data_IF_587657520860
#
_entry.id   IF_587657520860
#
_cell.length_a   1.000
_cell.length_b   1.000
_cell.length_c   1.000
_cell.angle_alpha   90.00
_cell.angle_beta   90.00
_cell.angle_gamma   90.00
#
_symmetry.space_group_name_H-M   'P 1'
#
loop_
_entity.id
_entity.type
_entity.pdbx_description
1 polymer ?
#
# COMPACT_ATOMS: atom_id res chain seq x y z
N UNK A 1 -7.78 25.46 27.10
CA UNK A 1 -7.78 25.04 26.10
C UNK A 1 -8.68 24.19 25.49
N UNK A 2 -10.01 24.82 25.07
CA UNK A 2 -11.12 23.85 24.46
C UNK A 2 -10.34 22.90 22.81
N UNK A 3 -10.32 21.39 23.06
CA UNK A 3 -10.03 21.22 21.70
C UNK A 3 -11.22 21.28 20.45
N UNK A 4 -11.37 21.86 19.91
CA UNK A 4 -12.21 21.82 18.92
C UNK A 4 -12.14 20.06 18.00
N UNK A 5 -13.22 19.32 18.77
CA UNK A 5 -13.58 18.22 18.25
C UNK A 5 -14.68 18.22 16.95
N UNK A 6 -14.00 18.54 15.48
CA UNK A 6 -14.66 18.78 14.26
C UNK A 6 -15.54 17.61 14.34
N UNK A 7 -16.69 17.62 14.69
CA UNK A 7 -17.91 16.59 14.36
C UNK A 7 -17.56 15.97 12.96
N UNK A 8 -17.46 14.48 12.96
CA UNK A 8 -17.20 13.54 11.69
C UNK A 8 -18.41 13.93 10.91
N UNK A 9 -18.45 14.16 9.04
CA UNK A 9 -19.26 14.83 8.80
C UNK A 9 -20.37 13.13 8.34
N UNK A 10 -21.47 13.20 7.99
CA UNK A 10 -22.36 12.14 8.18
C UNK A 10 -21.92 11.05 6.72
N UNK A 11 -20.99 11.16 5.85
CA UNK A 11 -20.81 10.60 4.85
C UNK A 11 -19.81 9.06 5.52
N UNK A 12 -18.97 9.99 6.42
CA UNK A 12 -17.85 9.10 7.14
C UNK A 12 -17.80 8.50 8.35
N UNK A 13 -19.32 8.85 9.23
CA UNK A 13 -20.05 8.29 10.07
C UNK A 13 -20.56 6.43 9.75
N UNK A 14 -20.81 6.96 7.82
CA UNK A 14 -22.09 6.32 7.57
C UNK A 14 -21.49 5.31 6.69
N UNK A 15 -19.86 5.14 6.26
CA UNK A 15 -18.66 4.74 5.92
C UNK A 15 -18.03 3.93 7.11
N UNK A 16 -17.98 4.36 8.34
CA UNK A 16 -17.54 3.45 9.84
C UNK A 16 -18.85 2.93 10.14
N UNK A 17 -20.01 2.89 9.83
CA UNK A 17 -20.94 1.85 10.36
C UNK A 17 -21.33 0.68 9.95
N UNK A 18 -20.73 0.83 8.00
CA UNK A 18 -20.86 -0.29 7.36
C UNK A 18 -19.62 -0.30 6.79
N UNK A 19 -18.72 -0.36 7.68
CA UNK A 19 -17.01 -0.84 7.12
C UNK A 19 -16.80 -2.15 8.49
N UNK A 20 -15.56 -2.93 7.47
CA UNK A 20 -15.43 -4.00 8.65
C UNK A 20 -15.15 -4.12 9.50
N UNK A 21 -16.05 -5.07 11.01
CA UNK A 21 -15.79 -5.05 12.27
C UNK A 21 -14.15 -5.30 12.72
N UNK A 22 -13.65 -5.35 13.64
CA UNK A 22 -12.71 -6.16 14.16
C UNK A 22 -12.40 -7.49 13.85
N UNK A 23 -13.86 -8.39 14.08
CA UNK A 23 -14.25 -9.52 14.22
C UNK A 23 -13.68 -9.81 12.48
N UNK A 24 -14.26 -9.50 11.71
CA UNK A 24 -14.10 -9.64 10.31
C UNK A 24 -12.18 -9.77 9.82
N UNK A 25 -11.34 -9.26 10.95
CA UNK A 25 -9.55 -9.22 10.70
C UNK A 25 -9.22 -10.67 11.95
N UNK A 26 -9.86 -10.87 12.70
CA UNK A 26 -9.33 -11.78 13.89
C UNK A 26 -10.01 -13.35 13.38
N UNK A 27 -11.13 -12.87 12.83
CA UNK A 27 -11.59 -14.22 12.03
C UNK A 27 -10.38 -15.26 11.03
N UNK A 28 -10.05 -16.60 11.76
CA UNK A 28 -9.54 -17.70 10.70
C UNK A 28 -9.22 -17.95 9.33
N UNK A 29 -10.84 -17.61 9.08
CA UNK A 29 -11.40 -17.51 7.80
C UNK A 29 -11.48 -16.42 6.67
N UNK A 30 -10.58 -17.13 5.89
CA UNK A 30 -10.32 -15.62 4.66
C UNK A 30 -11.51 -15.57 3.80
N UNK A 31 -11.43 -14.29 3.37
CA UNK A 31 -12.37 -13.26 3.01
C UNK A 31 -12.88 -14.21 2.01
N UNK A 32 -14.54 -13.99 1.39
CA UNK A 32 -15.00 -15.74 0.87
C UNK A 32 -15.32 -15.09 -0.60
N UNK A 33 -14.71 -13.99 -0.76
CA UNK A 33 -14.73 -13.74 -1.86
C UNK A 33 -13.03 -14.52 -2.82
N UNK A 34 -12.16 -14.46 -1.76
CA UNK A 34 -10.90 -15.04 -1.87
C UNK A 34 -10.88 -17.22 -1.79
N UNK A 35 -11.90 -17.48 -1.99
CA UNK A 35 -12.35 -18.72 -1.67
C UNK A 35 -12.05 -19.08 -3.18
N UNK A 36 -11.47 -18.37 -4.66
CA UNK A 36 -11.10 -19.11 -5.90
C UNK A 36 -9.54 -19.03 -6.00
N UNK A 37 -8.81 -18.95 -5.29
CA UNK A 37 -7.49 -18.66 -4.80
C UNK A 37 -6.97 -20.23 -4.99
N UNK A 38 -6.67 -20.81 -5.71
CA UNK A 38 -5.68 -22.27 -5.29
C UNK A 38 -4.43 -22.57 -4.81
N UNK A 39 -4.02 -21.39 -4.66
CA UNK A 39 -2.73 -21.04 -4.30
C UNK A 39 -2.14 -21.46 -2.83
N UNK A 40 -1.23 -22.00 -2.55
CA UNK A 40 -0.54 -21.70 -1.02
C UNK A 40 -0.22 -20.37 -0.59
N UNK A 41 -1.17 -19.70 0.73
CA UNK A 41 -0.84 -18.54 1.07
C UNK A 41 0.20 -18.36 2.31
N UNK A 42 0.63 -19.48 2.94
CA UNK A 42 1.56 -19.61 3.83
C UNK A 42 2.05 -20.91 3.54
N UNK A 43 4.12 -20.38 4.05
CA UNK A 43 4.66 -21.63 3.54
C UNK A 43 5.03 -22.81 4.69
N UNK A 44 5.19 -24.00 4.39
CA UNK A 44 4.97 -24.79 5.65
C UNK A 44 6.28 -24.56 6.16
N UNK A 45 6.93 -25.67 7.55
CA UNK A 45 7.42 -25.32 8.10
C UNK A 45 8.89 -26.37 7.66
N UNK A 46 9.65 -26.04 6.87
CA UNK A 46 10.69 -27.10 6.34
C UNK A 46 10.96 -26.93 4.72
N UNK A 47 10.13 -26.34 3.87
CA UNK A 47 9.74 -25.88 2.31
C UNK A 47 11.05 -24.93 2.36
N UNK A 48 11.76 -24.60 1.82
CA UNK A 48 12.55 -23.77 0.71
C UNK A 48 12.77 -22.99 0.20
N UNK A 49 11.72 -23.43 -0.96
CA UNK A 49 10.61 -22.98 -1.93
C UNK A 49 10.07 -21.53 -1.66
N UNK A 50 10.39 -20.40 -2.39
CA UNK A 50 9.33 -19.17 -2.31
C UNK A 50 8.43 -19.07 -2.87
N UNK A 51 7.10 -18.82 -2.06
CA UNK A 51 5.72 -19.32 -2.78
C UNK A 51 5.91 -17.91 -3.45
N UNK A 52 4.94 -18.28 -4.84
CA UNK A 52 4.31 -17.28 -5.77
C UNK A 52 3.63 -16.27 -4.80
N UNK A 53 3.46 -14.67 -5.61
CA UNK A 53 2.78 -13.79 -5.41
C UNK A 53 1.38 -14.00 -5.45
N UNK A 54 0.04 -14.36 -5.19
CA UNK A 54 -0.87 -13.90 -5.44
C UNK A 54 -1.47 -12.73 -6.58
N UNK A 55 -2.14 -12.73 -7.47
CA UNK A 55 -2.94 -12.30 -8.40
C UNK A 55 -3.11 -10.24 -7.89
N UNK A 56 -3.54 -10.46 -6.91
CA UNK A 56 -4.00 -9.34 -6.04
C UNK A 56 -3.07 -8.18 -5.17
N UNK A 57 -1.81 -8.89 -4.96
CA UNK A 57 -0.98 -8.33 -4.22
C UNK A 57 0.20 -8.03 -5.03
N UNK A 58 0.13 -8.49 -6.79
CA UNK A 58 1.12 -8.11 -7.60
C UNK A 58 1.25 -6.77 -7.59
N UNK A 59 1.83 -5.93 -7.95
CA UNK A 59 1.65 -4.25 -8.53
C UNK A 59 2.90 -3.94 -9.87
N UNK A 60 1.78 -3.27 -10.51
CA UNK A 60 2.49 -2.87 -11.62
C UNK A 60 3.98 -2.07 -11.75
N UNK A 61 4.47 -1.68 -12.78
CA UNK A 61 5.94 -1.68 -13.15
C UNK A 61 5.83 -0.27 -13.04
N UNK A 62 6.47 0.83 -12.21
CA UNK A 62 6.34 1.82 -12.01
C UNK A 62 6.91 2.74 -13.64
N UNK A 63 5.85 3.20 -14.10
CA UNK A 63 5.95 4.10 -15.18
C UNK A 63 5.39 5.09 -15.45
N UNK A 64 6.16 6.12 -15.55
CA UNK A 64 6.10 7.74 -15.59
C UNK A 64 6.65 8.65 -15.53
N UNK A 65 6.03 10.16 -16.11
CA UNK A 65 7.48 11.13 -16.34
C UNK A 65 7.53 11.83 -14.83
N UNK A 66 6.91 11.82 -13.75
CA UNK A 66 6.86 12.06 -12.71
C UNK A 66 8.09 11.44 -11.73
N UNK A 67 7.45 9.86 -11.81
CA UNK A 67 8.55 9.16 -11.54
C UNK A 67 9.58 9.22 -11.77
N UNK A 68 10.35 9.25 -13.40
CA UNK A 68 11.59 9.30 -13.68
C UNK A 68 12.02 10.68 -13.16
N UNK A 69 11.70 11.67 -13.27
CA UNK A 69 11.54 13.32 -12.77
C UNK A 69 12.80 13.20 -11.08
N UNK A 70 11.50 12.73 -10.39
CA UNK A 70 12.26 12.31 -9.38
C UNK A 70 12.95 11.66 -8.70
N UNK A 71 13.58 10.29 -9.61
CA UNK A 71 14.55 9.62 -9.26
C UNK A 71 15.65 10.18 -9.97
N UNK A 72 15.67 10.79 -10.85
CA UNK A 72 16.64 11.72 -11.73
C UNK A 72 16.98 12.97 -10.58
N UNK A 73 16.22 13.60 -9.84
CA UNK A 73 16.67 14.48 -8.96
C UNK A 73 17.42 14.02 -7.87
N UNK A 74 16.90 13.08 -7.12
CA UNK A 74 17.44 12.14 -6.02
C UNK A 74 18.51 11.86 -6.14
N UNK A 75 19.06 10.79 -7.20
CA UNK A 75 20.44 10.67 -7.75
C UNK A 75 21.29 12.07 -8.24
N UNK A 76 20.59 13.08 -8.66
CA UNK A 76 21.97 14.36 -9.04
C UNK A 76 22.07 14.58 -7.50
N UNK A 77 21.01 14.55 -6.60
CA UNK A 77 21.24 15.26 -4.94
C UNK A 77 22.15 14.66 -4.20
N UNK A 78 22.32 13.24 -4.68
CA UNK A 78 22.97 11.79 -4.17
C UNK A 78 22.20 11.84 -2.83
N UNK A 79 20.89 11.80 -2.82
CA UNK A 79 19.81 11.55 -1.28
C UNK A 79 19.51 10.03 -1.64
N UNK A 80 19.13 9.50 -0.57
CA UNK A 80 18.24 8.01 -0.10
C UNK A 80 17.43 8.47 0.12
N UNK A 81 16.47 7.11 -0.31
CA UNK A 81 15.06 7.04 0.12
C UNK A 81 14.29 5.81 0.40
N UNK A 82 14.02 5.34 1.96
CA UNK A 82 13.00 4.55 2.28
C UNK A 82 12.53 3.82 0.91
N UNK A 83 11.92 4.71 -0.14
CA UNK A 83 11.00 4.01 -1.22
C UNK A 83 12.11 3.11 -2.03
N UNK A 84 13.68 3.54 -1.85
CA UNK A 84 14.25 2.85 -2.59
C UNK A 84 14.90 1.57 -2.24
N UNK A 85 15.46 2.10 -0.84
CA UNK A 85 16.17 1.16 0.15
C UNK A 85 15.64 0.08 0.18
N UNK A 86 14.25 0.29 0.40
CA UNK A 86 12.85 -0.90 1.13
C UNK A 86 12.41 -1.74 -0.20
N UNK A 87 12.80 -1.64 -1.48
CA UNK A 87 12.22 -1.75 -2.42
C UNK A 87 10.52 -1.68 -2.47
N UNK A 88 10.20 -0.50 -2.50
CA UNK A 88 8.33 0.01 -2.17
C UNK A 88 7.81 -0.76 -3.10
N UNK A 89 6.66 -1.73 -3.16
CA UNK A 89 5.98 -1.79 -4.08
C UNK A 89 4.75 -0.72 -4.62
N UNK A 90 4.63 0.40 -3.95
CA UNK A 90 3.78 1.38 -3.80
C UNK A 90 4.46 2.92 -4.75
N UNK A 91 6.28 2.53 -4.94
CA UNK A 91 6.75 3.74 -5.22
C UNK A 91 6.17 4.75 -6.47
N UNK A 92 5.33 3.82 -7.33
CA UNK A 92 4.98 4.42 -8.46
C UNK A 92 3.98 5.17 -8.70
N UNK A 93 3.62 4.66 -7.24
CA UNK A 93 2.00 6.19 -6.79
C UNK A 93 2.57 7.09 -5.59
N UNK A 94 3.27 6.92 -5.03
CA UNK A 94 3.83 7.80 -4.06
C UNK A 94 5.01 8.52 -4.99
N UNK A 95 5.43 8.69 -6.03
CA UNK A 95 6.39 9.67 -6.85
C UNK A 95 5.41 9.37 -7.74
N UNK A 96 4.21 9.06 -8.37
CA UNK A 96 3.40 9.86 -9.39
C UNK A 96 2.67 11.22 -9.30
N UNK A 97 2.16 11.15 -8.06
CA UNK A 97 1.65 12.24 -7.50
C UNK A 97 -0.30 12.25 -7.27
N UNK A 98 -0.72 11.03 -7.16
CA UNK A 98 -1.75 10.49 -6.90
C UNK A 98 -2.66 11.13 -7.92
N UNK A 99 -4.03 11.51 -7.57
CA UNK A 99 -4.92 12.34 -8.19
C UNK A 99 -5.09 13.94 -8.13
N UNK A 100 -4.00 14.35 -7.25
CA UNK A 100 -3.63 15.74 -6.86
C UNK A 100 -2.13 16.12 -7.28
N UNK A 101 -1.56 15.24 -8.45
CA UNK A 101 -0.39 15.60 -9.02
C UNK A 101 0.73 15.68 -7.91
N UNK A 102 0.85 15.44 -6.56
CA UNK A 102 1.51 15.79 -4.98
C UNK A 102 2.49 14.78 -5.48
N UNK A 103 3.98 14.53 -5.89
CA UNK A 103 4.45 13.67 -5.51
C UNK A 103 5.18 13.91 -3.97
N UNK A 104 5.21 13.31 -3.12
CA UNK A 104 5.88 12.58 -2.09
C UNK A 104 7.15 11.65 -2.26
N UNK A 105 8.63 12.49 -1.73
CA UNK A 105 9.63 11.26 -1.25
C UNK A 105 9.77 11.43 0.27
N UNK A 106 9.66 10.83 0.82
CA UNK A 106 10.51 10.89 2.16
C UNK A 106 12.21 10.20 2.37
N UNK A 107 12.92 11.18 2.26
CA UNK A 107 14.51 11.17 2.24
C UNK A 107 15.06 10.80 3.90
N UNK A 108 15.72 10.16 4.04
CA UNK A 108 16.73 9.49 5.33
C UNK A 108 17.76 10.57 5.39
#
# INVERSE_FOLDING_TARGET
MRCKHTALSNSVLHKIANGPSLQDFVSPDPPKDWSSYEGKLRREKGESDRLRLPPWLKTNIPTGTNYSRIKDQLRKLNLHTVCEEARCPNIGECWGGGEHGTATATIM
#
